data_IF_737235642178
#
_entry.id   IF_737235642178
#
_cell.length_a   1.000
_cell.length_b   1.000
_cell.length_c   1.000
_cell.angle_alpha   90.00
_cell.angle_beta   90.00
_cell.angle_gamma   90.00
#
_symmetry.space_group_name_H-M   'P 1'
#
loop_
_entity.id
_entity.type
_entity.pdbx_description
1 polymer ?
#
# COMPACT_ATOMS: atom_id res chain seq x y z
N UNK A 1 34.88 40.77 37.44
CA UNK A 1 34.15 40.53 36.54
C UNK A 1 34.03 38.92 35.79
N UNK A 2 33.67 38.01 36.46
CA UNK A 2 34.07 36.49 36.55
C UNK A 2 33.17 36.32 34.92
N UNK A 3 33.24 35.66 33.92
CA UNK A 3 32.30 35.76 32.57
C UNK A 3 31.95 34.09 32.75
N UNK A 4 30.55 34.36 32.27
CA UNK A 4 29.44 33.09 31.91
C UNK A 4 29.98 32.05 31.48
N UNK A 5 31.47 31.74 30.91
CA UNK A 5 31.55 31.14 30.18
C UNK A 5 32.75 30.01 31.30
N UNK A 6 33.11 30.63 32.46
CA UNK A 6 33.65 30.10 33.11
C UNK A 6 33.16 29.23 34.55
N UNK A 7 31.37 29.72 34.58
CA UNK A 7 30.75 29.06 35.61
C UNK A 7 29.86 27.76 34.76
N UNK A 8 29.94 27.28 33.95
CA UNK A 8 29.23 26.38 32.87
C UNK A 8 30.59 25.07 32.49
N UNK A 9 29.96 24.28 32.83
CA UNK A 9 30.41 22.86 32.53
C UNK A 9 30.45 22.57 31.11
N UNK A 10 31.86 21.95 30.12
CA UNK A 10 31.68 22.30 28.86
C UNK A 10 30.68 21.44 27.92
N UNK A 11 30.37 21.98 27.03
CA UNK A 11 29.47 21.19 26.33
C UNK A 11 29.81 19.58 25.45
N UNK A 12 28.84 19.20 25.98
CA UNK A 12 29.68 17.52 26.22
C UNK A 12 29.47 16.86 24.34
N UNK A 13 28.95 17.72 23.68
CA UNK A 13 29.09 17.46 22.02
C UNK A 13 29.12 18.67 21.59
N UNK A 14 30.37 19.13 20.78
CA UNK A 14 30.43 19.72 19.29
C UNK A 14 30.39 18.84 18.06
N UNK A 15 29.23 18.50 18.32
CA UNK A 15 29.13 17.77 16.61
C UNK A 15 28.43 18.20 15.63
N UNK A 16 29.10 18.14 14.80
CA UNK A 16 28.60 19.17 13.66
C UNK A 16 27.51 18.49 13.12
N UNK A 17 26.05 19.66 12.20
CA UNK A 17 25.28 19.99 12.48
C UNK A 17 24.75 19.08 10.98
N UNK A 18 26.09 18.72 10.44
CA UNK A 18 25.99 17.96 9.31
C UNK A 18 25.71 16.50 9.86
N UNK A 19 24.50 15.54 9.63
CA UNK A 19 24.41 14.34 10.07
C UNK A 19 24.09 13.49 8.64
N UNK A 20 26.24 12.47 8.41
CA UNK A 20 25.95 12.10 7.04
C UNK A 20 25.37 10.59 7.00
N UNK A 21 24.29 10.68 6.76
CA UNK A 21 23.45 9.11 6.75
C UNK A 21 24.19 7.66 6.02
N UNK A 22 25.22 8.47 5.25
CA UNK A 22 26.00 7.36 4.90
C UNK A 22 26.93 6.73 5.32
N UNK A 23 27.63 7.08 6.50
CA UNK A 23 28.08 6.17 7.16
C UNK A 23 27.42 5.43 8.40
N UNK A 24 26.35 5.62 8.38
CA UNK A 24 25.16 4.83 9.39
C UNK A 24 25.45 3.55 9.75
N UNK A 25 25.79 2.49 10.59
CA UNK A 25 26.08 1.41 10.31
C UNK A 25 24.86 0.36 10.25
N UNK A 26 23.58 1.03 10.00
CA UNK A 26 22.19 0.64 9.72
C UNK A 26 22.39 0.63 7.79
N UNK A 27 22.98 1.60 7.71
CA UNK A 27 22.87 1.73 6.12
C UNK A 27 23.91 1.06 5.59
N UNK A 28 25.40 1.22 5.95
CA UNK A 28 26.42 0.20 5.45
C UNK A 28 26.40 -1.24 5.56
N UNK A 29 25.62 -1.84 6.54
CA UNK A 29 25.38 -4.08 6.87
C UNK A 29 24.64 -3.62 5.49
N UNK A 30 23.44 -3.21 5.18
CA UNK A 30 22.40 -3.70 4.15
C UNK A 30 22.94 -3.09 2.69
N UNK A 31 23.47 -2.02 2.44
CA UNK A 31 23.94 -1.75 0.93
C UNK A 31 25.76 -2.17 0.67
N UNK A 32 26.35 -2.94 1.00
CA UNK A 32 27.76 -3.15 1.34
C UNK A 32 27.43 -4.45 1.06
N UNK A 33 26.66 -5.00 1.54
CA UNK A 33 26.16 -6.34 2.05
C UNK A 33 25.29 -6.57 0.19
N UNK A 34 24.68 -5.79 -0.21
CA UNK A 34 24.63 -5.60 -1.55
C UNK A 34 25.71 -5.34 -2.78
N UNK A 35 26.40 -4.80 -2.76
CA UNK A 35 28.11 -4.51 -3.56
C UNK A 35 28.64 -5.64 -3.49
N UNK A 36 28.93 -6.47 -2.09
CA UNK A 36 29.49 -7.65 -1.98
C UNK A 36 28.55 -9.03 -2.84
N UNK A 37 27.42 -8.66 -3.23
CA UNK A 37 26.64 -9.71 -4.10
C UNK A 37 27.04 -9.60 -5.65
N UNK A 38 27.81 -8.25 -5.87
CA UNK A 38 28.07 -8.04 -7.74
C UNK A 38 29.13 -9.60 -8.07
N UNK A 39 29.54 -9.78 -7.41
CA UNK A 39 30.66 -11.44 -7.62
C UNK A 39 30.28 -12.39 -7.12
N UNK A 40 29.28 -12.60 -6.88
CA UNK A 40 28.58 -14.01 -6.74
C UNK A 40 28.35 -14.87 -7.78
N UNK A 41 29.47 -15.67 -8.44
CA UNK A 41 29.59 -16.61 -10.06
C UNK A 41 28.25 -17.69 -9.41
N UNK A 42 27.09 -17.50 -9.87
CA UNK A 42 25.94 -18.04 -10.15
C UNK A 42 26.61 -19.36 -10.65
N UNK A 43 26.55 -20.77 -9.83
CA UNK A 43 26.44 -21.84 -10.06
C UNK A 43 25.15 -21.96 -10.69
N UNK A 44 25.18 -22.09 -12.07
CA UNK A 44 23.67 -22.62 -13.22
C UNK A 44 23.75 -23.48 -12.60
N UNK A 45 22.96 -24.23 -11.95
CA UNK A 45 22.40 -25.49 -12.29
C UNK A 45 21.60 -25.66 -13.03
N UNK A 46 21.86 -25.86 -14.23
CA UNK A 46 20.97 -26.11 -15.52
C UNK A 46 20.02 -26.83 -15.37
N UNK A 47 18.83 -26.41 -14.76
CA UNK A 47 17.68 -26.97 -14.66
C UNK A 47 17.37 -27.88 -16.37
N UNK A 48 17.04 -29.35 -15.70
CA UNK A 48 16.75 -30.22 -17.08
C UNK A 48 15.87 -29.60 -18.05
N UNK A 49 15.46 -30.02 -19.07
CA UNK A 49 14.59 -29.29 -19.79
C UNK A 49 13.33 -30.07 -19.92
N UNK A 50 12.16 -29.49 -20.02
CA UNK A 50 10.83 -29.90 -20.05
C UNK A 50 10.68 -31.68 -20.35
N UNK A 51 9.98 -32.70 -19.65
CA UNK A 51 10.11 -33.90 -20.19
C UNK A 51 11.47 -34.66 -20.24
N UNK A 52 12.10 -33.97 -19.34
CA UNK A 52 13.67 -34.88 -19.14
C UNK A 52 13.86 -34.68 -17.49
N UNK A 53 12.97 -34.40 -16.61
CA UNK A 53 12.82 -34.39 -15.61
C UNK A 53 12.31 -35.66 -14.28
N UNK A 54 12.51 -36.42 -15.11
CA UNK A 54 12.40 -37.78 -13.87
C UNK A 54 13.31 -37.99 -13.54
N UNK A 55 13.19 -37.87 -11.74
CA UNK A 55 14.09 -38.21 -10.98
C UNK A 55 14.81 -36.23 -9.95
N UNK A 56 14.57 -35.90 -11.27
CA UNK A 56 14.86 -34.20 -10.63
C UNK A 56 13.92 -33.64 -9.57
N UNK A 57 14.81 -33.51 -8.28
CA UNK A 57 14.31 -32.79 -6.42
C UNK A 57 14.61 -31.14 -6.79
N UNK A 58 13.98 -30.62 -7.04
CA UNK A 58 14.62 -29.04 -6.63
C UNK A 58 14.55 -29.41 -5.21
N UNK A 59 15.66 -28.45 -4.47
CA UNK A 59 14.86 -28.12 -3.00
C UNK A 59 15.27 -26.93 -2.16
N UNK A 60 16.25 -26.31 -2.86
CA UNK A 60 16.97 -24.91 -2.64
C UNK A 60 16.47 -23.86 -3.55
N UNK A 61 16.69 -22.92 -3.09
CA UNK A 61 15.81 -21.69 -4.67
C UNK A 61 17.16 -21.31 -5.83
N UNK A 62 18.24 -22.18 -5.75
CA UNK A 62 18.89 -22.08 -6.71
C UNK A 62 18.82 -23.39 -7.50
N UNK A 63 18.19 -24.32 -7.31
CA UNK A 63 17.57 -25.64 -8.10
C UNK A 63 16.68 -25.28 -9.30
N UNK A 64 16.25 -24.05 -9.15
CA UNK A 64 15.19 -23.59 -9.80
C UNK A 64 15.56 -22.74 -11.13
N UNK A 65 17.24 -22.32 -11.06
CA UNK A 65 17.43 -21.52 -11.89
C UNK A 65 16.84 -19.68 -12.07
N UNK A 66 16.07 -19.52 -12.79
CA UNK A 66 15.25 -18.12 -13.03
C UNK A 66 13.97 -18.09 -12.27
N UNK A 67 13.79 -19.38 -11.28
CA UNK A 67 12.82 -19.46 -10.71
C UNK A 67 12.05 -20.55 -11.66
N UNK A 68 10.27 -20.49 -11.02
CA UNK A 68 9.18 -21.19 -11.44
C UNK A 68 9.42 -23.13 -10.91
N UNK A 69 7.93 -23.09 -10.11
CA UNK A 69 7.61 -24.37 -10.18
C UNK A 69 7.65 -25.43 -11.10
N UNK A 70 7.54 -26.65 -11.02
CA UNK A 70 7.58 -27.75 -12.07
C UNK A 70 6.58 -28.62 -11.78
N UNK A 71 5.24 -28.50 -12.48
CA UNK A 71 4.08 -29.05 -12.29
C UNK A 71 3.80 -30.80 -13.10
N UNK A 72 5.39 -31.22 -13.37
CA UNK A 72 5.49 -32.48 -13.58
C UNK A 72 5.86 -33.49 -12.40
N UNK A 73 6.71 -32.26 -11.45
CA UNK A 73 7.39 -33.10 -10.66
C UNK A 73 6.34 -32.94 -9.11
N UNK A 74 5.52 -33.98 -8.79
CA UNK A 74 4.93 -34.68 -7.68
C UNK A 74 5.54 -34.31 -6.46
N UNK A 75 6.14 -32.80 -5.99
CA UNK A 75 6.68 -32.52 -4.86
C UNK A 75 6.78 -31.18 -4.88
N UNK A 76 6.15 -30.71 -3.17
CA UNK A 76 6.12 -29.50 -2.56
C UNK A 76 7.35 -28.43 -3.04
N UNK A 77 7.03 -27.80 -3.83
CA UNK A 77 8.33 -26.62 -4.47
C UNK A 77 7.48 -25.44 -4.11
N UNK A 78 9.01 -24.60 -3.97
CA UNK A 78 8.93 -23.32 -3.13
C UNK A 78 10.01 -22.27 -3.51
N UNK A 79 9.96 -22.21 -5.29
CA UNK A 79 10.36 -21.20 -5.48
C UNK A 79 10.87 -19.83 -4.84
N UNK A 80 11.99 -19.04 -4.70
CA UNK A 80 12.00 -18.37 -4.04
C UNK A 80 11.14 -18.21 -2.19
N UNK A 81 11.21 -19.34 -1.71
CA UNK A 81 10.20 -19.57 -0.62
C UNK A 81 9.01 -19.20 -0.68
N UNK A 82 8.57 -18.81 -1.66
CA UNK A 82 7.09 -18.69 -1.93
C UNK A 82 5.71 -19.68 -1.33
N UNK A 83 4.73 -19.60 -0.84
CA UNK A 83 3.93 -20.38 -0.59
C UNK A 83 4.62 -21.36 0.84
N UNK A 84 5.81 -21.37 1.32
CA UNK A 84 5.81 -21.56 2.63
C UNK A 84 5.27 -20.45 3.67
N UNK A 85 4.69 -21.42 4.75
CA UNK A 85 4.38 -20.72 6.00
C UNK A 85 5.01 -19.89 6.93
N UNK A 86 6.13 -19.45 6.52
CA UNK A 86 7.33 -18.97 7.37
C UNK A 86 7.35 -17.25 7.68
N UNK A 87 6.82 -16.72 7.05
CA UNK A 87 6.43 -15.39 7.26
C UNK A 87 5.16 -15.13 7.79
N UNK A 88 3.54 -15.74 7.45
CA UNK A 88 2.66 -15.19 8.23
C UNK A 88 2.47 -15.83 9.51
N UNK A 89 2.96 -15.67 10.25
CA UNK A 89 2.72 -15.82 11.80
C UNK A 89 1.42 -15.06 11.85
N UNK A 90 0.17 -15.63 12.58
CA UNK A 90 -1.09 -14.75 12.87
C UNK A 90 -0.57 -14.17 13.63
N UNK A 91 -1.30 -12.70 13.14
CA UNK A 91 -0.84 -11.78 14.32
C UNK A 91 0.34 -10.32 13.66
N UNK A 92 1.50 -10.82 12.50
CA UNK A 92 2.14 -9.64 12.24
C UNK A 92 1.81 -9.04 11.80
N UNK A 93 2.48 -7.69 12.44
CA UNK A 93 1.60 -5.90 12.03
C UNK A 93 2.36 -5.33 10.49
N UNK A 94 3.06 -6.04 9.78
CA UNK A 94 3.81 -6.11 8.52
C UNK A 94 3.04 -5.55 7.35
N UNK A 95 2.94 -4.77 6.68
CA UNK A 95 1.91 -3.95 5.43
C UNK A 95 3.60 -4.39 4.01
N UNK A 96 2.41 -5.63 3.51
CA UNK A 96 3.20 -6.24 2.03
C UNK A 96 3.67 -4.98 1.19
N UNK A 97 4.84 -5.73 0.67
CA UNK A 97 5.41 -4.55 -0.11
C UNK A 97 5.10 -4.14 -1.29
N UNK A 98 4.09 -3.71 -1.58
CA UNK A 98 4.07 -2.77 -3.17
C UNK A 98 4.44 -2.38 -4.41
N UNK A 99 4.37 -3.40 -5.39
CA UNK A 99 5.43 -2.33 -6.38
C UNK A 99 5.02 -1.70 -7.36
N UNK A 100 4.90 -0.93 -8.32
CA UNK A 100 4.32 -0.28 -9.71
C UNK A 100 4.71 -1.28 -10.73
N UNK A 101 4.16 -0.75 -12.26
CA UNK A 101 4.41 -1.49 -13.44
C UNK A 101 5.65 -1.43 -13.39
N UNK A 102 6.56 -0.49 -13.02
CA UNK A 102 8.00 -0.21 -13.85
C UNK A 102 8.94 -0.92 -12.60
N UNK A 103 8.13 -1.78 -11.88
CA UNK A 103 8.70 -2.54 -10.98
C UNK A 103 9.58 -2.01 -9.86
N UNK A 104 9.53 -0.54 -9.61
CA UNK A 104 10.19 0.17 -8.36
C UNK A 104 9.18 -0.26 -7.53
N UNK A 105 9.88 -0.24 -5.96
CA UNK A 105 8.63 -0.40 -4.76
C UNK A 105 7.99 1.13 -4.71
N UNK A 106 6.78 0.35 -4.09
CA UNK A 106 5.84 1.91 -3.92
C UNK A 106 5.76 1.55 -2.39
N UNK A 107 6.24 2.98 -1.83
CA UNK A 107 6.04 3.71 -0.66
C UNK A 107 5.01 4.37 -0.04
N UNK A 108 3.86 3.99 -1.13
CA UNK A 108 2.73 5.11 -1.01
C UNK A 108 1.77 4.57 -0.22
N UNK A 109 1.61 2.88 0.12
CA UNK A 109 1.17 2.01 0.84
C UNK A 109 1.11 2.93 2.18
N UNK A 110 2.03 3.51 2.86
CA UNK A 110 2.28 3.48 4.37
C UNK A 110 1.69 5.16 4.33
N UNK A 111 1.91 5.97 3.32
CA UNK A 111 0.91 6.90 3.74
C UNK A 111 -0.54 6.72 3.31
N UNK A 112 -0.74 6.01 2.60
CA UNK A 112 -2.55 5.60 2.28
C UNK A 112 -3.07 5.06 3.90
N UNK A 113 -2.63 4.28 5.03
CA UNK A 113 -2.78 3.16 5.32
C UNK A 113 -4.25 3.60 6.03
N UNK A 114 -4.57 4.92 6.36
CA UNK A 114 -5.88 5.22 6.81
C UNK A 114 -6.55 5.54 6.24
N UNK A 115 -6.31 5.67 4.96
CA UNK A 115 -7.29 6.73 3.78
C UNK A 115 -7.99 5.77 2.94
N UNK A 116 -9.10 6.59 2.84
CA UNK A 116 -10.17 5.54 1.74
C UNK A 116 -9.74 5.39 -0.02
N UNK A 117 -9.67 4.47 -0.64
CA UNK A 117 -9.33 3.89 -1.25
C UNK A 117 -9.02 4.74 -2.55
N UNK A 118 -10.21 5.66 -2.77
CA UNK A 118 -10.10 6.54 -3.76
C UNK A 118 -9.57 7.98 -3.48
N UNK A 119 -9.07 8.32 -2.47
CA UNK A 119 -8.56 9.18 -2.30
C UNK A 119 -7.20 9.54 -2.85
N UNK A 120 -7.32 10.49 -3.78
CA UNK A 120 -5.85 10.72 -4.62
C UNK A 120 -4.79 11.63 -3.51
N UNK A 121 -3.60 10.88 -3.33
CA UNK A 121 -2.34 11.28 -2.42
C UNK A 121 -1.01 11.41 -3.56
N UNK A 122 -0.43 12.35 -3.44
CA UNK A 122 0.70 12.87 -3.78
C UNK A 122 1.91 12.53 -3.57
N UNK A 123 2.92 11.29 -3.79
CA UNK A 123 3.83 10.97 -2.49
C UNK A 123 5.12 10.69 -3.34
N UNK A 124 4.93 10.69 -4.49
CA UNK A 124 6.37 10.39 -5.54
C UNK A 124 7.00 12.24 -6.18
N UNK A 125 8.05 12.00 -5.83
CA UNK A 125 9.03 13.45 -6.74
C UNK A 125 8.50 13.99 -7.98
N UNK A 126 7.70 12.69 -8.68
CA UNK A 126 7.25 13.21 -9.51
C UNK A 126 5.84 14.13 -9.84
N UNK A 127 5.29 14.04 -8.57
CA UNK A 127 4.34 15.02 -8.27
C UNK A 127 4.58 16.23 -8.35
N UNK A 128 6.09 16.37 -7.71
CA UNK A 128 6.54 18.39 -7.50
C UNK A 128 6.90 18.65 -9.03
N UNK A 129 7.61 17.82 -10.05
CA UNK A 129 7.77 18.40 -10.80
C UNK A 129 6.32 19.10 -11.78
N UNK A 130 6.92 20.47 -12.17
CA UNK A 130 6.06 20.95 -13.13
C UNK A 130 5.57 20.43 -13.83
N UNK A 131 4.11 20.22 -14.49
CA UNK A 131 3.53 19.84 -15.77
C UNK A 131 3.17 20.80 -16.88
N UNK A 132 3.72 21.09 -17.92
CA UNK A 132 2.92 22.16 -18.50
C UNK A 132 1.73 21.64 -18.90
N UNK A 133 0.54 22.15 -19.40
CA UNK A 133 -0.98 21.78 -19.71
C UNK A 133 -0.94 22.04 -21.06
N UNK A 134 -0.76 21.33 -21.81
CA UNK A 134 -1.67 21.66 -23.43
C UNK A 134 -3.23 21.59 -23.24
N UNK A 135 -3.41 22.61 -23.21
CA UNK A 135 -5.20 22.97 -23.30
C UNK A 135 -5.57 22.93 -24.63
N UNK A 136 -5.78 21.27 -24.77
CA UNK A 136 -6.73 20.65 -25.83
C UNK A 136 -7.90 19.95 -25.88
N UNK A 137 -9.04 20.58 -24.38
CA UNK A 137 -10.30 20.04 -24.15
C UNK A 137 -11.29 20.56 -24.55
N UNK A 138 -12.32 20.18 -24.99
CA UNK A 138 -13.55 20.59 -25.87
C UNK A 138 -14.54 21.17 -24.90
N UNK A 139 -14.60 22.52 -24.67
CA UNK A 139 -15.64 23.34 -23.80
C UNK A 139 -16.89 22.68 -23.71
N UNK A 140 -17.84 22.08 -25.13
CA UNK A 140 -19.09 21.62 -24.82
C UNK A 140 -19.36 20.70 -23.47
N UNK A 141 -18.11 19.69 -23.33
CA UNK A 141 -18.84 18.28 -22.75
C UNK A 141 -17.95 18.85 -21.37
N UNK A 142 -17.22 19.62 -20.60
CA UNK A 142 -17.30 20.12 -19.62
C UNK A 142 -18.21 21.33 -19.06
N UNK A 143 -19.06 21.96 -19.56
CA UNK A 143 -20.34 22.45 -19.07
C UNK A 143 -21.63 21.45 -18.65
N UNK A 144 -21.77 20.51 -19.83
CA UNK A 144 -22.63 19.50 -18.98
C UNK A 144 -22.78 18.57 -17.73
N UNK A 145 -21.31 18.55 -17.62
CA UNK A 145 -21.26 17.35 -16.36
C UNK A 145 -20.49 18.88 -15.22
N UNK A 146 -20.76 19.97 -15.43
CA UNK A 146 -21.10 20.40 -14.38
C UNK A 146 -22.09 21.13 -13.81
N UNK A 147 -23.15 20.92 -14.92
CA UNK A 147 -24.64 20.90 -14.40
C UNK A 147 -25.19 19.88 -13.86
N UNK A 148 -24.73 18.51 -14.47
CA UNK A 148 -25.06 17.00 -13.76
C UNK A 148 -24.49 17.45 -12.08
N UNK A 149 -23.39 17.87 -11.92
CA UNK A 149 -22.54 17.71 -10.55
C UNK A 149 -23.43 18.89 -9.36
N UNK A 150 -23.81 20.20 -10.40
CA UNK A 150 -24.36 20.76 -9.48
C UNK A 150 -25.59 20.40 -9.46
N UNK A 151 -26.38 19.53 -9.64
CA UNK A 151 -27.77 19.28 -9.48
C UNK A 151 -27.96 18.34 -8.28
N UNK A 152 -27.20 17.51 -8.71
CA UNK A 152 -26.40 16.22 -7.66
C UNK A 152 -26.06 16.84 -5.98
N UNK A 153 -25.31 17.73 -6.38
CA UNK A 153 -25.07 18.59 -5.09
C UNK A 153 -26.33 19.54 -4.42
N UNK A 154 -27.02 20.20 -5.41
CA UNK A 154 -27.76 20.59 -4.42
C UNK A 154 -28.92 19.93 -3.90
N UNK A 155 -29.04 18.79 -4.48
CA UNK A 155 -29.92 17.30 -4.32
C UNK A 155 -29.58 17.03 -2.39
N UNK A 156 -28.14 16.90 -2.59
CA UNK A 156 -28.03 15.91 -1.33
C UNK A 156 -27.84 16.98 -0.25
N UNK A 157 -27.38 18.82 -0.62
CA UNK A 157 -27.78 19.72 0.47
C UNK A 157 -28.82 19.94 0.82
N UNK A 158 -29.95 19.91 0.27
CA UNK A 158 -31.42 19.96 0.36
C UNK A 158 -31.84 18.71 1.33
N UNK A 159 -31.18 17.42 1.04
CA UNK A 159 -31.86 16.08 2.01
C UNK A 159 -30.58 16.58 3.46
N UNK A 160 -29.85 17.17 3.38
CA UNK A 160 -29.08 17.61 4.55
C UNK A 160 -29.74 18.41 5.39
N UNK A 161 -30.10 19.92 4.86
CA UNK A 161 -31.11 20.76 5.24
C UNK A 161 -32.39 20.39 6.14
N UNK A 162 -33.16 19.53 4.97
CA UNK A 162 -34.38 18.97 5.15
C UNK A 162 -34.41 18.05 6.72
N UNK A 163 -33.37 17.29 7.11
CA UNK A 163 -33.33 16.34 8.01
C UNK A 163 -32.77 17.16 9.18
N UNK A 164 -31.70 18.39 9.09
CA UNK A 164 -31.79 19.19 10.33
C UNK A 164 -32.96 20.07 10.66
N UNK A 165 -33.44 20.33 9.72
CA UNK A 165 -34.82 21.55 9.68
C UNK A 165 -35.47 20.30 11.20
N UNK A 166 -36.14 19.13 10.26
CA UNK A 166 -36.96 18.15 10.70
C UNK A 166 -36.57 17.86 12.62
N UNK A 167 -35.30 17.44 12.50
CA UNK A 167 -34.92 17.70 13.92
C UNK A 167 -34.92 19.03 15.07
N UNK A 168 -34.97 19.82 14.57
CA UNK A 168 -35.51 20.86 15.45
C UNK A 168 -36.74 21.63 15.48
N UNK A 169 -37.84 21.09 14.58
CA UNK A 169 -38.72 21.75 14.12
C UNK A 169 -39.36 20.34 15.64
N UNK A 170 -40.37 20.78 16.30
CA UNK A 170 -41.30 20.33 17.26
C UNK A 170 -42.41 19.59 16.40
N UNK A 171 -41.79 17.86 17.02
CA UNK A 171 -43.67 16.97 16.11
C UNK A 171 -44.59 17.93 16.24
N UNK A 172 -44.84 18.09 16.12
CA UNK A 172 -46.89 18.63 15.65
C UNK A 172 -47.23 17.95 14.40
N UNK A 173 -46.64 17.09 13.40
CA UNK A 173 -46.85 16.84 12.75
C UNK A 173 -47.16 14.97 12.95
N UNK A 174 -48.25 14.46 13.16
CA UNK A 174 -49.24 13.18 12.89
C UNK A 174 -48.18 12.22 11.92
N UNK A 175 -47.15 11.34 12.25
CA UNK A 175 -45.92 10.47 11.07
C UNK A 175 -46.99 9.69 11.01
N UNK A 176 -47.67 10.07 9.42
CA UNK A 176 -48.21 8.97 8.41
C UNK A 176 -47.81 7.65 8.45
N UNK A 177 -48.39 7.15 9.05
CA UNK A 177 -47.70 5.58 9.11
C UNK A 177 -47.72 4.53 7.33
N UNK A 178 -45.78 4.74 7.21
CA UNK A 178 -45.72 3.65 5.93
C UNK A 178 -46.38 2.48 5.95
N UNK A 179 -46.50 2.43 4.38
CA UNK A 179 -46.68 1.19 4.12
C UNK A 179 -46.17 -0.15 4.79
N UNK A 180 -46.34 -1.11 5.17
CA UNK A 180 -45.29 -2.13 5.16
C UNK A 180 -44.27 -2.60 4.46
N UNK A 181 -43.11 -2.08 5.05
CA UNK A 181 -41.79 -2.81 3.53
C UNK A 181 -41.22 -4.28 4.18
N UNK A 182 -41.19 -5.23 3.17
CA UNK A 182 -40.35 -6.51 3.60
C UNK A 182 -38.74 -6.63 2.80
N UNK A 183 -38.41 -6.40 3.48
CA UNK A 183 -36.74 -6.98 3.14
C UNK A 183 -35.88 -8.16 3.26
N UNK A 184 -35.61 -9.00 1.81
CA UNK A 184 -34.87 -10.35 2.04
C UNK A 184 -33.64 -10.29 2.57
N UNK A 185 -33.66 -10.60 4.12
CA UNK A 185 -32.22 -10.67 4.66
C UNK A 185 -31.47 -12.29 4.00
N UNK A 186 -30.80 -12.40 3.68
CA UNK A 186 -29.15 -13.64 4.16
C UNK A 186 -28.61 -13.16 4.57
N UNK A 187 -28.67 -14.01 5.88
CA UNK A 187 -27.76 -14.13 7.03
C UNK A 187 -26.31 -14.51 6.99
N UNK A 188 -25.22 -13.49 6.76
CA UNK A 188 -23.61 -14.43 6.38
C UNK A 188 -23.11 -15.16 6.80
N UNK A 189 -23.91 -15.84 7.90
CA UNK A 189 -23.28 -16.73 9.13
C UNK A 189 -24.59 -17.94 8.85
N UNK A 190 -24.26 -18.57 8.00
CA UNK A 190 -25.50 -19.83 8.14
C UNK A 190 -24.24 -20.98 9.78
N UNK A 191 -25.39 -20.54 10.89
CA UNK A 191 -25.14 -21.76 12.11
C UNK A 191 -25.17 -22.95 11.98
N UNK A 192 -24.78 -23.56 11.31
CA UNK A 192 -25.23 -25.45 10.88
C UNK A 192 -25.07 -25.72 12.34
N UNK A 193 -26.41 -25.60 13.12
CA UNK A 193 -26.68 -26.32 14.50
C UNK A 193 -26.47 -28.28 13.96
N UNK A 194 -25.30 -28.73 15.00
CA UNK A 194 -25.64 -30.00 14.57
C UNK A 194 -26.10 -30.82 15.78
#
# INVERSE_FOLDING_TARGET
MAALKELLPPAKSSGTTHYDHSNDPWFKQRYSAAEADQSVTVKVNLVPLYRKRDGFRPSKPEDFGDGGAFPEIHYAQYPLGMGRKTGAKPGQKTLPVTVDEHGNVTFDAIVKQNENASKIVYSQHMDLVPKFLKNEKEEDEEEKEIDETTQQTKAELEKIVNRRLSAAQPKNVPTQSSDSKFIKYKPSATVCSV
#
